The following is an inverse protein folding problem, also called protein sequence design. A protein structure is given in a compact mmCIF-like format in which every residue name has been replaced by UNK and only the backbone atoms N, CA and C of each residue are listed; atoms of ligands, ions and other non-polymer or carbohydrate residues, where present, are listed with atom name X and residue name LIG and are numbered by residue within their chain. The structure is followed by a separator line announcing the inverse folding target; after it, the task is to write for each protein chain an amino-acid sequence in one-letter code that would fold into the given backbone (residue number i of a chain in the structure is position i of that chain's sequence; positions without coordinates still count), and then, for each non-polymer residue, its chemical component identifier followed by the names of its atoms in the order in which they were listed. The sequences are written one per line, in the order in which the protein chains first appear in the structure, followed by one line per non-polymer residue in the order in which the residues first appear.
data_IF_522052455314
#
_entry.id   IF_522052455314
#
_cell.length_a   1.000
_cell.length_b   1.000
_cell.length_c   1.000
_cell.angle_alpha   90.00
_cell.angle_beta   90.00
_cell.angle_gamma   90.00
#
_symmetry.space_group_name_H-M   'P 1'
#
loop_
_entity.id
_entity.type
_entity.pdbx_description
1 polymer ?
#
# COMPACT_ATOMS: atom_id res chain seq x y z
N UNK A 1 1.85 8.77 -2.96
CA UNK A 1 2.17 8.92 -2.43
C UNK A 1 3.67 8.96 -2.84
N UNK A 2 4.73 9.56 -2.41
CA UNK A 2 5.86 8.75 -2.20
C UNK A 2 6.68 7.67 -1.92
N UNK A 3 7.76 7.09 -2.12
CA UNK A 3 7.45 5.79 -1.11
C UNK A 3 8.11 6.40 0.28
N UNK A 4 8.61 7.27 0.61
CA UNK A 4 8.62 7.69 2.00
C UNK A 4 7.57 7.72 3.22
N UNK A 5 6.37 8.28 1.72
CA UNK A 5 4.96 8.85 2.52
C UNK A 5 4.49 7.02 2.91
N UNK A 6 4.35 6.23 1.63
CA UNK A 6 3.62 4.90 1.77
C UNK A 6 4.37 4.35 3.19
N UNK A 7 5.66 4.40 3.13
CA UNK A 7 6.42 3.77 4.12
C UNK A 7 6.11 4.27 5.50
N UNK A 8 5.64 5.28 5.73
CA UNK A 8 5.41 6.18 7.04
C UNK A 8 4.18 5.72 7.47
N UNK A 9 3.27 5.43 6.82
CA UNK A 9 1.57 5.28 6.41
C UNK A 9 1.58 3.71 6.90
N UNK A 10 2.47 2.94 6.23
CA UNK A 10 2.40 1.33 6.83
C UNK A 10 3.36 0.98 8.44
N UNK A 11 3.94 1.71 8.41
CA UNK A 11 5.60 1.40 9.48
C UNK A 11 6.51 0.32 8.98
N UNK A 12 6.97 0.75 7.95
CA UNK A 12 7.62 -0.31 7.32
C UNK A 12 8.79 0.87 6.55
N UNK A 13 10.27 0.42 7.02
CA UNK A 13 11.36 0.82 6.06
C UNK A 13 11.28 0.23 4.64
N UNK A 14 11.99 1.57 3.73
CA UNK A 14 11.72 1.35 2.31
C UNK A 14 12.53 0.02 1.86
N UNK A 15 13.18 -0.76 2.44
CA UNK A 15 13.77 -1.74 2.11
C UNK A 15 12.96 -3.11 2.19
N UNK A 16 12.13 -2.53 3.43
CA UNK A 16 11.46 -3.58 3.75
C UNK A 16 9.83 -3.69 2.80
N UNK A 17 9.37 -2.64 2.22
CA UNK A 17 8.44 -2.38 1.24
C UNK A 17 8.63 -2.79 0.04
N UNK A 18 9.71 -2.71 -1.04
CA UNK A 18 10.20 -2.59 -2.11
C UNK A 18 10.30 -4.41 -2.09
N UNK A 19 11.67 -4.69 -1.20
CA UNK A 19 11.64 -5.98 -1.19
C UNK A 19 10.63 -6.98 -1.04
N UNK A 20 9.55 -6.91 -0.68
CA UNK A 20 8.08 -7.91 -0.58
C UNK A 20 7.18 -6.58 -0.50
N UNK A 21 7.07 -5.97 -1.78
CA UNK A 21 5.91 -5.21 -2.17
C UNK A 21 4.67 -6.24 -2.75
N UNK A 22 4.82 -7.48 -3.31
CA UNK A 22 3.33 -7.94 -3.78
C UNK A 22 3.12 -8.35 -2.47
N UNK A 23 4.19 -9.34 -1.47
CA UNK A 23 3.42 -9.30 0.01
C UNK A 23 2.54 -8.55 0.61
N UNK A 24 3.09 -7.43 0.70
CA UNK A 24 2.26 -6.52 1.43
C UNK A 24 1.30 -5.78 0.57
N UNK A 25 1.31 -5.91 -0.81
CA UNK A 25 0.00 -5.43 -0.94
C UNK A 25 -1.20 -6.59 -1.12
N UNK A 26 -1.02 -7.74 -0.77
CA UNK A 26 -2.37 -8.42 -0.69
C UNK A 26 -2.50 -8.83 0.82
N UNK A 27 -1.55 -8.11 1.81
CA UNK A 27 -1.46 -8.18 3.08
C UNK A 27 -2.66 -7.17 3.28
N UNK A 28 -2.32 -5.80 2.30
CA UNK A 28 -3.17 -4.73 2.64
C UNK A 28 -4.71 -5.01 1.75
N UNK A 29 -4.92 -5.81 0.54
CA UNK A 29 -5.81 -6.47 0.11
C UNK A 29 -6.71 -6.96 0.81
N UNK A 30 -6.38 -8.29 2.04
CA UNK A 30 -7.00 -8.72 3.30
C UNK A 30 -7.95 -7.76 4.07
N UNK A 31 -7.48 -6.65 4.14
CA UNK A 31 -8.22 -5.75 5.35
C UNK A 31 -8.95 -4.51 4.05
N UNK A 32 -8.99 -4.69 2.90
CA UNK A 32 -10.03 -4.07 2.52
C UNK A 32 -9.15 -3.02 1.56
N UNK A 33 -7.95 -2.78 1.45
CA UNK A 33 -6.99 -1.89 1.30
C UNK A 33 -5.83 -2.11 -0.26
N UNK A 34 -5.83 -1.34 -1.26
CA UNK A 34 -5.66 -1.53 -2.63
C UNK A 34 -4.16 -0.54 -2.82
N UNK A 35 -3.35 -0.84 -3.03
CA UNK A 35 -1.74 -0.90 -2.85
C UNK A 35 -1.30 -0.93 -4.46
N UNK A 36 -1.43 0.45 -5.19
CA UNK A 36 -1.23 0.72 -6.43
C UNK A 36 0.37 1.22 -6.39
N UNK A 37 1.33 1.28 -7.33
CA UNK A 37 2.53 1.32 -7.94
C UNK A 37 2.94 2.10 -9.17
N UNK A 38 2.71 2.89 -9.82
CA UNK A 38 2.95 3.81 -10.66
C UNK A 38 4.92 4.48 -11.16
N UNK A 39 5.44 3.58 -12.00
CA UNK A 39 6.89 4.17 -11.80
C UNK A 39 7.63 2.73 -11.49
N UNK A 40 9.24 3.18 -11.44
CA UNK A 40 9.86 2.28 -10.92
C UNK A 40 11.16 3.27 -10.31
N UNK A 41 11.64 2.23 -9.16
CA UNK A 41 12.53 3.38 -8.14
C UNK A 41 12.28 4.38 -7.34
N UNK A 42 12.59 4.90 -7.32
CA UNK A 42 12.92 6.34 -6.48
C UNK A 42 11.59 7.15 -6.78
N UNK A 43 11.40 6.80 -7.91
CA UNK A 43 10.32 8.24 -8.61
C UNK A 43 9.07 7.51 -8.98
N UNK A 44 9.12 6.54 -7.97
CA UNK A 44 7.36 5.65 -7.99
C UNK A 44 6.91 6.42 -7.36
N UNK A 45 5.30 6.25 -7.98
CA UNK A 45 4.06 6.78 -6.97
C UNK A 45 3.57 6.14 -6.18
N UNK A 46 2.91 6.26 -5.28
CA UNK A 46 2.04 4.90 -4.61
C UNK A 46 0.72 5.56 -4.40
N UNK A 47 -0.54 4.86 -4.42
CA UNK A 47 -1.54 5.15 -4.46
C UNK A 47 -2.44 4.27 -3.68
N UNK A 48 -2.70 4.46 -2.40
CA UNK A 48 -3.73 3.51 -1.30
C UNK A 48 -5.39 4.11 -1.99
N UNK A 49 -5.92 3.15 -1.88
CA UNK A 49 -7.67 2.92 -2.07
C UNK A 49 -8.13 2.11 -1.03
N UNK A 50 -9.15 2.47 -0.21
CA UNK A 50 -9.84 2.04 0.37
C UNK A 50 -11.18 1.42 0.27
N UNK A 51 -11.15 0.00 -0.01
CA UNK A 51 -12.04 -0.29 -1.14
C UNK A 51 -13.28 -1.03 0.48
N UNK A 52 -12.44 -1.97 1.09
CA UNK A 52 -13.26 -2.71 1.96
C UNK A 52 -14.23 -1.91 3.26
N UNK A 53 -14.20 -0.72 3.38
CA UNK A 53 -14.39 0.18 3.93
C UNK A 53 -16.08 0.22 4.24
N UNK A 54 -16.44 0.20 2.74
CA UNK A 54 -18.02 0.28 2.52
C UNK A 54 -18.96 -0.91 2.93
N UNK A 55 -18.20 -1.82 3.17
CA UNK A 55 -18.60 -3.03 3.07
C UNK A 55 -19.00 -3.25 4.92
N UNK A 56 -17.78 -2.80 5.64
CA UNK A 56 -17.99 -2.72 7.08
C UNK A 56 -18.78 -2.55 7.24
N UNK A 57 -18.99 -0.93 6.60
CA UNK A 57 -20.13 -0.19 7.16
C UNK A 57 -22.21 -0.34 7.10
N UNK A 58 -21.99 -1.40 6.02
CA UNK A 58 -23.30 -1.82 5.81
C UNK A 58 -23.68 -2.79 6.82
N UNK A 59 -22.59 -3.86 7.84
CA UNK A 59 -22.79 -4.29 8.68
C UNK A 59 -23.05 -4.19 9.91
#
# INVERSE_FOLDING_TARGET
MTLQEVCKFLGKSEITLTSAFKRTQENLRKKGIILLKDGVGKNAVYTIIYEGEDKNVDK
#
